data_IF_037220250592
#
_entry.id   IF_037220250592
#
_cell.length_a   1.000
_cell.length_b   1.000
_cell.length_c   1.000
_cell.angle_alpha   90.00
_cell.angle_beta   90.00
_cell.angle_gamma   90.00
#
_symmetry.space_group_name_H-M   'P 1'
#
loop_
_entity.id
_entity.type
_entity.pdbx_description
1 polymer ?
#
# COMPACT_ATOMS: atom_id res chain seq x y z
N UNK A 1 -4.15 15.39 -12.38
CA UNK A 1 -3.93 14.54 -12.15
C UNK A 1 -3.72 13.43 -13.46
N UNK A 2 -2.61 12.84 -12.84
CA UNK A 2 -1.58 11.82 -13.98
C UNK A 2 -1.56 10.21 -13.32
N UNK A 3 -2.30 9.23 -13.55
CA UNK A 3 -2.05 7.85 -12.91
C UNK A 3 -2.14 7.26 -14.29
N UNK A 4 -1.42 5.92 -13.61
CA UNK A 4 -1.31 4.91 -14.94
C UNK A 4 -0.48 3.61 -14.29
N UNK A 5 -0.05 2.42 -15.32
CA UNK A 5 0.49 1.11 -14.47
C UNK A 5 1.70 0.90 -15.33
N UNK A 6 2.49 0.62 -15.05
CA UNK A 6 3.80 0.22 -15.53
C UNK A 6 3.97 -1.52 -15.39
N UNK A 7 3.82 -1.85 -17.01
CA UNK A 7 3.84 -3.54 -16.86
C UNK A 7 5.78 -4.23 -17.34
N UNK A 8 6.75 -4.62 -17.12
CA UNK A 8 7.44 -4.95 -17.40
C UNK A 8 7.41 -6.76 -17.68
N UNK A 9 8.00 -7.51 -18.43
CA UNK A 9 8.62 -8.88 -18.69
C UNK A 9 9.81 -9.04 -19.08
N UNK A 10 10.78 -9.51 -18.64
CA UNK A 10 12.04 -9.79 -18.94
C UNK A 10 12.25 -11.99 -18.99
N UNK A 11 12.65 -11.92 -19.95
CA UNK A 11 12.49 -13.29 -19.88
C UNK A 11 14.04 -14.12 -20.72
N UNK A 12 14.98 -14.92 -19.83
CA UNK A 12 15.78 -15.62 -20.20
C UNK A 12 16.38 -16.72 -19.42
N UNK A 13 16.72 -17.52 -20.42
CA UNK A 13 16.92 -19.05 -20.16
C UNK A 13 15.86 -19.58 -19.11
N UNK A 14 14.60 -19.57 -19.80
CA UNK A 14 13.71 -19.88 -19.18
C UNK A 14 13.17 -19.86 -17.81
N UNK A 15 13.98 -18.44 -17.24
CA UNK A 15 13.07 -17.42 -16.01
C UNK A 15 12.09 -16.21 -16.66
N UNK A 16 11.37 -16.21 -16.54
CA UNK A 16 10.69 -14.93 -16.54
C UNK A 16 10.48 -13.87 -15.22
N UNK A 17 10.81 -13.16 -15.50
CA UNK A 17 10.50 -11.97 -14.17
C UNK A 17 9.57 -11.05 -14.95
N UNK A 18 8.28 -10.47 -13.82
CA UNK A 18 7.22 -10.03 -14.54
C UNK A 18 6.92 -8.61 -13.23
N UNK A 19 7.18 -7.53 -13.84
CA UNK A 19 6.98 -6.60 -12.46
C UNK A 19 6.01 -5.32 -13.07
N UNK A 20 4.80 -5.41 -12.46
CA UNK A 20 4.11 -4.53 -12.09
C UNK A 20 3.99 -3.40 -11.22
N UNK A 21 4.12 -1.94 -11.99
CA UNK A 21 3.95 -0.80 -10.82
C UNK A 21 2.98 0.23 -11.28
N UNK A 22 2.17 0.59 -10.06
CA UNK A 22 1.23 1.87 -10.33
C UNK A 22 2.08 3.08 -9.93
N UNK A 23 1.22 4.49 -10.85
CA UNK A 23 1.88 5.57 -10.17
C UNK A 23 0.35 6.10 -10.63
N UNK A 24 0.88 7.84 -9.37
CA UNK A 24 -0.23 9.29 -9.67
C UNK A 24 0.32 9.76 -8.95
N UNK A 25 0.01 10.87 -9.64
CA UNK A 25 0.56 12.43 -9.55
C UNK A 25 -0.19 13.84 -10.17
N UNK A 26 0.18 14.56 -8.90
CA UNK A 26 -0.80 16.01 -9.30
C UNK A 26 -2.45 15.69 -8.93
N UNK A 27 -3.08 14.30 -7.88
CA UNK A 27 -3.81 14.38 -7.60
C UNK A 27 -4.49 15.30 -6.17
N UNK A 28 -4.96 15.11 -5.62
CA UNK A 28 -5.40 15.95 -4.18
C UNK A 28 -5.99 14.76 -3.44
N UNK A 29 -6.08 13.75 -2.64
CA UNK A 29 -6.42 13.10 -1.66
C UNK A 29 -6.92 13.69 -0.12
N UNK A 30 -8.15 13.52 -0.05
CA UNK A 30 -8.52 13.89 2.09
C UNK A 30 -7.42 12.31 2.70
N UNK A 31 -7.05 13.06 3.51
CA UNK A 31 -6.26 12.13 4.63
C UNK A 31 -7.07 11.97 5.69
N UNK A 32 -7.83 10.63 5.60
CA UNK A 32 -8.55 10.33 6.70
C UNK A 32 -8.13 9.83 8.01
N UNK A 33 -7.09 9.38 7.88
CA UNK A 33 -5.99 8.93 8.99
C UNK A 33 -5.82 10.40 9.86
N UNK A 34 -5.47 11.06 9.26
CA UNK A 34 -4.94 12.56 10.08
C UNK A 34 -6.38 13.38 10.18
N UNK A 35 -7.45 13.15 9.81
CA UNK A 35 -8.46 13.35 10.06
C UNK A 35 -9.35 12.77 11.97
N UNK A 36 -9.71 11.50 11.43
CA UNK A 36 -10.20 10.46 11.73
C UNK A 36 -9.59 9.68 13.08
N UNK A 37 -7.73 9.54 13.13
CA UNK A 37 -6.93 9.30 14.00
C UNK A 37 -6.19 9.94 14.84
N UNK A 38 -6.19 11.33 14.43
CA UNK A 38 -5.24 12.16 15.07
C UNK A 38 -6.35 13.52 15.38
N UNK A 39 -6.58 14.26 14.64
CA UNK A 39 -8.09 15.44 15.14
C UNK A 39 -9.18 14.92 15.69
N UNK A 40 -9.71 14.15 15.13
CA UNK A 40 -10.79 13.62 15.51
C UNK A 40 -10.89 12.18 16.61
N UNK A 41 -10.04 12.30 17.49
CA UNK A 41 -9.93 10.86 18.00
C UNK A 41 -11.18 10.42 18.43
N UNK A 42 -11.33 9.05 19.02
CA UNK A 42 -12.23 8.41 20.15
C UNK A 42 -11.18 8.07 20.92
N UNK A 43 -11.20 8.59 22.57
CA UNK A 43 -10.10 8.20 23.25
C UNK A 43 -10.64 7.24 23.97
N UNK A 44 -11.05 6.41 23.18
CA UNK A 44 -11.67 4.81 24.18
C UNK A 44 -10.94 4.00 23.17
N UNK A 45 -10.49 4.59 22.13
CA UNK A 45 -10.38 3.57 20.65
C UNK A 45 -8.48 3.50 20.75
N UNK A 46 -8.38 2.95 19.09
CA UNK A 46 -7.13 3.19 18.80
C UNK A 46 -6.72 4.64 17.86
N UNK A 47 -5.68 5.04 18.52
CA UNK A 47 -5.23 6.41 17.92
C UNK A 47 -4.08 6.28 17.87
N UNK A 48 -3.40 7.31 16.79
CA UNK A 48 -2.46 7.83 16.43
C UNK A 48 -1.26 8.46 17.25
N UNK A 49 -0.22 7.83 17.21
CA UNK A 49 0.50 8.70 18.69
C UNK A 49 0.73 10.25 18.00
N UNK A 50 0.58 10.59 17.51
CA UNK A 50 0.20 12.64 16.73
C UNK A 50 -0.56 12.75 17.49
N UNK A 51 -1.75 12.21 17.82
CA UNK A 51 -2.36 12.57 18.72
C UNK A 51 -2.75 12.99 19.92
N UNK A 52 -1.16 12.94 20.62
CA UNK A 52 -0.93 13.25 21.50
C UNK A 52 0.14 13.99 22.00
N UNK A 53 1.20 14.06 20.78
CA UNK A 53 2.10 14.71 20.50
C UNK A 53 2.39 15.87 19.57
N UNK A 54 1.00 16.04 18.47
CA UNK A 54 1.49 17.30 17.81
C UNK A 54 0.13 17.80 17.44
N UNK A 55 -0.56 17.75 19.19
CA UNK A 55 -1.71 18.29 19.69
C UNK A 55 -1.42 19.52 20.50
N UNK A 56 -2.90 20.71 20.21
CA UNK A 56 -2.45 21.79 21.29
C UNK A 56 -2.69 21.50 22.48
N UNK A 57 -2.46 22.26 23.73
CA UNK A 57 -2.45 21.94 24.62
C UNK A 57 -2.89 23.02 25.44
N UNK A 58 -1.51 23.79 25.21
CA UNK A 58 -1.54 25.33 26.07
C UNK A 58 -1.42 26.43 25.35
N UNK A 59 -1.92 27.57 25.16
CA UNK A 59 -1.81 28.94 25.03
C UNK A 59 0.20 29.64 24.69
N UNK A 60 0.61 29.30 23.00
CA UNK A 60 1.92 29.53 22.67
C UNK A 60 2.16 27.99 22.10
N UNK A 61 1.28 26.99 22.42
CA UNK A 61 1.69 25.95 21.17
C UNK A 61 1.67 26.26 19.88
N UNK A 62 2.81 26.11 18.90
CA UNK A 62 2.84 25.66 17.90
C UNK A 62 2.82 24.85 17.20
N UNK A 63 1.44 24.39 17.02
CA UNK A 63 1.02 22.95 16.65
C UNK A 63 0.00 22.56 15.43
N UNK A 64 -0.32 21.68 14.15
CA UNK A 64 -0.73 21.55 13.44
C UNK A 64 -2.17 21.01 13.96
N UNK A 65 -2.59 20.18 15.00
CA UNK A 65 -3.95 19.53 15.41
C UNK A 65 -4.44 20.85 16.99
N UNK A 66 -5.57 20.41 16.86
CA UNK A 66 -6.44 21.05 17.71
C UNK A 66 -6.39 20.54 18.85
N UNK A 67 -6.87 21.02 20.12
CA UNK A 67 -7.06 20.35 21.45
C UNK A 67 -8.02 19.39 21.37
N UNK A 68 -8.02 18.56 22.53
CA UNK A 68 -9.08 17.35 22.06
C UNK A 68 -10.77 18.17 23.28
N UNK A 69 -11.23 18.78 22.21
CA UNK A 69 -12.54 19.25 22.56
C UNK A 69 -13.23 18.65 23.46
N UNK A 70 -14.11 18.93 24.29
CA UNK A 70 -15.13 18.03 25.72
C UNK A 70 -16.21 17.94 25.00
N UNK A 71 -16.85 18.77 23.81
CA UNK A 71 -17.61 18.26 23.21
C UNK A 71 -17.62 17.81 21.51
N UNK A 72 -17.35 16.44 21.24
CA UNK A 72 -17.01 16.53 19.35
C UNK A 72 -18.52 16.70 18.67
N UNK A 73 -18.58 17.98 18.33
CA UNK A 73 -19.82 18.50 17.56
C UNK A 73 -19.15 17.53 16.21
N UNK A 74 -19.96 17.09 15.52
CA UNK A 74 -19.49 16.53 13.88
C UNK A 74 -19.60 17.38 12.52
N UNK A 75 -20.16 18.49 12.91
CA UNK A 75 -20.19 20.03 12.38
C UNK A 75 -18.93 20.31 11.70
N UNK A 76 -17.31 20.24 11.64
CA UNK A 76 -16.78 20.68 11.05
C UNK A 76 -15.37 19.04 11.43
N UNK A 77 -16.33 17.71 10.63
CA UNK A 77 -14.90 16.70 10.51
C UNK A 77 -14.58 16.94 9.14
N UNK A 78 -15.08 17.87 8.19
CA UNK A 78 -14.88 17.85 6.67
C UNK A 78 -14.20 19.13 6.44
N UNK A 79 -12.61 19.12 6.85
CA UNK A 79 -11.63 20.65 6.20
C UNK A 79 -11.15 20.21 5.17
N UNK A 80 -10.78 21.25 4.59
CA UNK A 80 -9.62 21.42 3.50
C UNK A 80 -7.85 21.03 4.28
N UNK A 81 -7.97 21.26 5.31
CA UNK A 81 -6.79 21.30 6.18
C UNK A 81 -6.34 19.98 6.09
N UNK A 82 -7.33 18.76 5.75
CA UNK A 82 -7.18 17.40 5.52
C UNK A 82 -7.03 17.06 4.08
N UNK A 83 -6.65 18.14 2.97
CA UNK A 83 -6.49 17.89 1.53
C UNK A 83 -4.90 17.60 1.49
N UNK A 84 -4.45 16.77 0.97
CA UNK A 84 -3.01 16.66 0.56
C UNK A 84 -2.48 16.29 -0.84
N UNK A 85 -1.80 16.65 -1.19
CA UNK A 85 -1.27 16.51 -3.00
C UNK A 85 -0.42 14.99 -2.87
N UNK A 86 -1.50 14.02 -3.06
CA UNK A 86 -1.10 12.77 -3.54
C UNK A 86 -0.04 12.26 -5.07
N UNK A 87 1.48 12.03 -4.41
CA UNK A 87 1.93 11.83 -5.42
C UNK A 87 2.32 9.76 -5.31
N UNK A 88 1.72 9.17 -5.83
CA UNK A 88 2.38 7.97 -5.14
C UNK A 88 2.84 7.00 -6.62
N UNK A 89 3.85 6.37 -5.75
CA UNK A 89 4.60 5.33 -6.96
C UNK A 89 4.66 3.86 -6.11
N UNK A 90 3.86 2.83 -6.41
CA UNK A 90 3.91 1.36 -5.86
C UNK A 90 4.23 0.39 -6.71
N UNK A 91 5.15 -0.29 -6.58
CA UNK A 91 5.77 -1.59 -7.10
C UNK A 91 4.24 -2.50 -6.79
N UNK A 92 3.44 -2.66 -6.76
CA UNK A 92 2.21 -3.34 -6.75
C UNK A 92 2.16 -5.26 -6.77
N UNK A 93 3.21 -5.69 -7.48
CA UNK A 93 3.82 -7.11 -8.24
C UNK A 93 4.91 -7.41 -8.96
N UNK A 94 5.67 -8.40 -7.99
CA UNK A 94 6.63 -8.77 -8.67
C UNK A 94 6.41 -10.48 -8.90
N UNK A 95 6.84 -11.03 -10.01
CA UNK A 95 6.54 -12.71 -10.19
C UNK A 95 7.61 -13.15 -11.05
N UNK A 96 7.92 -14.09 -10.46
CA UNK A 96 9.02 -14.82 -10.95
C UNK A 96 8.53 -16.27 -10.85
N UNK A 97 8.71 -16.69 -12.82
CA UNK A 97 8.40 -17.74 -13.35
C UNK A 97 9.63 -18.70 -13.85
N UNK A 98 9.63 -19.94 -13.85
CA UNK A 98 10.65 -21.05 -13.84
C UNK A 98 10.00 -21.81 -15.20
N UNK A 99 9.84 -21.72 -15.94
CA UNK A 99 10.26 -23.00 -17.46
C UNK A 99 11.06 -24.63 -17.49
N UNK A 100 10.63 -25.38 -16.91
CA UNK A 100 11.56 -26.27 -16.85
C UNK A 100 11.57 -27.35 -18.23
N UNK A 101 12.98 -27.24 -18.60
CA UNK A 101 13.21 -28.30 -20.10
C UNK A 101 12.59 -29.43 -20.00
N UNK A 102 11.79 -29.64 -21.42
CA UNK A 102 11.44 -31.08 -21.22
C UNK A 102 12.22 -32.56 -20.99
N UNK A 103 13.36 -32.15 -21.38
CA UNK A 103 14.39 -33.41 -21.32
C UNK A 103 14.33 -33.85 -19.70
N UNK A 104 13.84 -33.28 -18.61
CA UNK A 104 13.77 -33.58 -17.19
C UNK A 104 12.59 -34.54 -17.46
N UNK A 105 11.59 -33.99 -17.54
CA UNK A 105 10.01 -34.38 -17.45
C UNK A 105 9.59 -35.50 -18.00
N UNK A 106 10.03 -35.40 -19.32
CA UNK A 106 9.85 -36.84 -20.02
C UNK A 106 9.62 -38.12 -19.25
N UNK A 107 10.34 -38.16 -18.16
CA UNK A 107 10.97 -39.47 -17.61
C UNK A 107 9.60 -39.81 -16.64
N UNK A 108 9.17 -38.36 -16.30
CA UNK A 108 7.97 -38.66 -15.28
C UNK A 108 6.31 -38.43 -15.59
N UNK A 109 6.03 -38.52 -17.12
CA UNK A 109 4.90 -38.33 -18.19
C UNK A 109 4.63 -36.97 -17.87
N UNK A 110 5.57 -35.79 -17.68
CA UNK A 110 5.09 -34.15 -17.58
C UNK A 110 5.77 -33.77 -19.13
N UNK A 111 5.07 -33.22 -19.87
CA UNK A 111 5.49 -32.76 -21.35
C UNK A 111 5.75 -30.78 -20.76
N UNK A 112 4.91 -30.41 -19.68
CA UNK A 112 5.91 -29.16 -19.39
C UNK A 112 5.40 -28.44 -17.86
N UNK A 113 6.66 -28.12 -17.73
CA UNK A 113 6.24 -27.80 -16.02
C UNK A 113 6.85 -25.88 -15.79
N UNK A 114 5.82 -25.51 -14.67
CA UNK A 114 6.15 -23.88 -14.58
C UNK A 114 6.25 -24.00 -13.15
N UNK A 115 6.87 -23.13 -12.46
CA UNK A 115 7.48 -22.91 -11.34
C UNK A 115 7.11 -21.20 -11.05
N UNK A 116 6.58 -20.85 -10.66
CA UNK A 116 6.12 -19.15 -9.92
C UNK A 116 6.25 -19.13 -8.37
N UNK A 117 7.00 -17.67 -8.12
CA UNK A 117 7.06 -17.53 -6.72
C UNK A 117 6.14 -15.70 -7.07
N UNK A 118 5.40 -15.73 -6.58
CA UNK A 118 4.82 -14.20 -6.64
C UNK A 118 4.81 -13.43 -5.26
N UNK A 119 5.05 -12.21 -5.44
CA UNK A 119 4.73 -11.20 -3.91
C UNK A 119 4.07 -9.64 -4.35
N UNK A 120 2.86 -10.04 -3.78
CA UNK A 120 2.20 -8.88 -4.26
C UNK A 120 2.32 -7.38 -2.97
N UNK A 121 2.32 -5.92 -3.25
CA UNK A 121 2.19 -4.77 -2.29
C UNK A 121 3.62 -4.91 -1.53
N UNK A 122 4.61 -4.75 -2.61
CA UNK A 122 5.94 -4.94 -2.08
C UNK A 122 6.63 -3.35 -1.41
N UNK A 123 6.27 -2.53 -2.21
CA UNK A 123 6.34 -1.68 -2.27
C UNK A 123 5.55 -0.19 -2.25
N UNK A 124 5.63 0.79 -1.48
CA UNK A 124 4.76 2.19 -2.27
C UNK A 124 5.68 3.33 -1.55
N UNK A 125 5.91 4.68 -2.62
CA UNK A 125 6.45 6.03 -1.92
C UNK A 125 5.35 6.64 -2.31
N UNK A 126 4.94 7.14 -1.48
CA UNK A 126 3.83 8.44 -1.28
C UNK A 126 3.64 9.73 -0.68
N UNK A 127 3.69 10.94 -1.18
CA UNK A 127 4.14 12.02 -0.88
C UNK A 127 3.43 12.20 0.65
N UNK A 128 2.22 11.67 0.65
CA UNK A 128 0.69 11.04 1.49
C UNK A 128 1.19 9.88 2.57
N UNK A 129 1.24 10.13 3.57
CA UNK A 129 1.44 9.12 4.75
C UNK A 129 0.27 8.28 5.18
N UNK A 130 -0.24 7.83 4.80
CA UNK A 130 -1.67 7.39 4.63
C UNK A 130 -1.06 5.97 5.57
N UNK A 131 -1.49 5.63 6.61
CA UNK A 131 -1.19 4.26 7.13
C UNK A 131 -2.02 3.42 6.51
N UNK A 132 -1.31 2.17 5.98
CA UNK A 132 -2.38 1.31 5.56
C UNK A 132 -2.51 -0.01 7.05
N UNK A 133 -3.52 -0.13 7.06
CA UNK A 133 -3.78 -1.46 8.18
C UNK A 133 -4.33 -0.39 9.59
N UNK A 134 -5.00 0.14 9.58
CA UNK A 134 -5.57 0.85 10.87
C UNK A 134 -6.75 0.21 11.06
N UNK A 135 -7.26 -0.09 10.41
CA UNK A 135 -8.77 -0.99 10.28
C UNK A 135 -8.14 -2.51 10.47
N UNK A 136 -7.80 -3.13 9.62
CA UNK A 136 -7.10 -4.17 9.02
C UNK A 136 -5.69 -4.41 9.55
N UNK A 137 -4.87 -5.26 9.80
CA UNK A 137 -3.77 -5.45 9.71
C UNK A 137 -3.04 -5.22 8.03
N UNK A 138 -2.27 -4.96 7.54
CA UNK A 138 -2.16 -4.61 6.35
C UNK A 138 -1.07 -6.15 6.35
N UNK A 139 -1.24 -6.75 5.40
CA UNK A 139 -0.51 -8.11 4.80
C UNK A 139 0.12 -8.09 3.56
N UNK A 140 1.26 -8.27 3.09
CA UNK A 140 2.16 -8.66 2.29
C UNK A 140 1.52 -10.10 1.71
N UNK A 141 1.21 -10.26 0.42
CA UNK A 141 0.83 -11.61 0.03
C UNK A 141 1.81 -12.07 -0.82
N UNK A 142 2.26 -13.57 -0.62
CA UNK A 142 3.29 -14.30 -1.03
C UNK A 142 2.15 -15.77 -1.77
N UNK A 143 2.57 -16.05 -3.07
CA UNK A 143 2.03 -17.00 -4.29
C UNK A 143 3.17 -18.07 -4.27
N UNK A 144 2.75 -19.38 -4.50
CA UNK A 144 3.31 -20.26 -5.34
C UNK A 144 2.56 -20.68 -6.01
N UNK A 145 3.30 -20.84 -7.70
CA UNK A 145 2.30 -21.59 -8.42
C UNK A 145 3.04 -22.59 -8.80
N UNK A 146 2.27 -23.56 -9.23
CA UNK A 146 2.79 -24.67 -9.90
C UNK A 146 2.03 -25.51 -10.61
N UNK A 147 2.54 -25.65 -12.09
CA UNK A 147 1.64 -25.58 -13.58
C UNK A 147 2.32 -27.01 -13.95
N UNK A 148 1.84 -28.23 -13.94
CA UNK A 148 2.24 -29.68 -15.02
C UNK A 148 1.12 -29.40 -16.08
N UNK A 149 1.49 -29.62 -17.70
CA UNK A 149 0.98 -30.37 -18.34
C UNK A 149 1.47 -31.54 -18.97
N UNK A 150 0.29 -32.44 -18.71
CA UNK A 150 0.65 -33.77 -18.93
C UNK A 150 0.33 -34.48 -20.47
#
# INVERSE_FOLDING_TARGET
>A
MLEGSLFTSLSYRGFTLNVTAAYKFGGDIYNTTLANKVEYIDPYGNVDRRAFTERWKKPGDLVRFLGIPENVSDENRYSERFVERDNTFAITSIMLNYEFKPGYLRKIGIKRLNLGIGVADIARFSSVKQERGTEYPFQRSFHITFRPTF
#
